data_IF_962471715738
#
_entry.id   IF_962471715738
#
_cell.length_a   1.000
_cell.length_b   1.000
_cell.length_c   1.000
_cell.angle_alpha   90.00
_cell.angle_beta   90.00
_cell.angle_gamma   90.00
#
_symmetry.space_group_name_H-M   'P 1'
#
loop_
_entity.id
_entity.type
_entity.pdbx_description
1 polymer ?
#
# COMPACT_ATOMS: atom_id res chain seq x y z
N UNK A 1 37.77 4.26 -42.59
CA UNK A 1 38.28 2.88 -43.10
C UNK A 1 37.82 2.05 -42.30
N UNK A 2 38.35 2.06 -40.92
CA UNK A 2 38.16 1.28 -39.60
C UNK A 2 36.63 1.53 -39.18
N UNK A 3 36.38 2.68 -39.16
CA UNK A 3 34.32 2.43 -38.67
C UNK A 3 33.81 1.63 -40.36
N UNK A 4 34.22 1.28 -41.28
CA UNK A 4 33.55 0.96 -42.14
C UNK A 4 33.91 -0.60 -42.29
N UNK A 5 34.85 -0.51 -42.02
CA UNK A 5 35.33 -2.55 -41.38
C UNK A 5 34.77 -2.86 -40.67
N UNK A 6 34.57 -2.41 -39.18
CA UNK A 6 33.80 -2.69 -38.06
C UNK A 6 32.41 -2.75 -38.53
N UNK A 7 31.22 -1.77 -39.21
CA UNK A 7 30.39 -2.07 -39.63
C UNK A 7 29.67 -2.92 -40.52
N UNK A 8 30.85 -3.74 -41.38
CA UNK A 8 30.67 -4.52 -42.69
C UNK A 8 31.21 -6.32 -41.66
N UNK A 9 31.66 -6.23 -40.34
CA UNK A 9 31.69 -7.22 -39.63
C UNK A 9 30.50 -7.41 -38.55
N UNK A 10 30.13 -6.07 -38.01
CA UNK A 10 29.40 -6.07 -36.60
C UNK A 10 28.45 -7.38 -36.90
N UNK A 11 27.77 -7.50 -37.74
CA UNK A 11 26.80 -8.61 -37.76
C UNK A 11 27.15 -9.82 -37.46
N UNK A 12 28.62 -10.20 -38.07
CA UNK A 12 29.25 -11.37 -37.38
C UNK A 12 30.34 -11.66 -36.55
N UNK A 13 30.51 -10.41 -35.45
CA UNK A 13 30.96 -10.23 -34.74
C UNK A 13 29.37 -10.20 -32.93
N UNK A 14 28.92 -9.88 -33.41
CA UNK A 14 27.36 -9.88 -32.46
C UNK A 14 26.23 -10.84 -32.81
N UNK A 15 26.45 -11.54 -34.13
CA UNK A 15 25.42 -12.37 -34.96
C UNK A 15 25.38 -13.98 -33.82
N UNK A 16 26.12 -14.20 -32.63
CA UNK A 16 25.35 -15.27 -32.53
C UNK A 16 25.06 -14.68 -30.87
N UNK A 17 24.73 -13.37 -30.38
CA UNK A 17 24.11 -12.85 -29.17
C UNK A 17 22.82 -12.22 -29.45
N UNK A 18 22.46 -11.81 -30.41
CA UNK A 18 21.58 -10.96 -31.05
C UNK A 18 20.76 -11.84 -31.94
N UNK A 19 19.39 -11.69 -32.02
CA UNK A 19 18.98 -12.42 -32.71
C UNK A 19 17.82 -13.84 -32.20
N UNK A 20 15.94 -13.79 -32.03
CA UNK A 20 15.02 -14.47 -31.42
C UNK A 20 15.00 -13.60 -29.79
N UNK A 21 14.99 -14.56 -28.95
CA UNK A 21 15.41 -14.46 -27.44
C UNK A 21 15.56 -13.10 -26.97
N UNK A 22 17.12 -12.57 -27.64
CA UNK A 22 18.08 -11.53 -27.12
C UNK A 22 17.72 -9.99 -28.43
N UNK A 23 16.27 -10.10 -29.11
CA UNK A 23 15.87 -8.86 -29.98
C UNK A 23 15.79 -7.51 -29.21
N UNK A 24 15.16 -7.84 -28.00
CA UNK A 24 15.15 -6.60 -26.98
C UNK A 24 16.72 -5.85 -26.61
N UNK A 25 17.64 -6.53 -27.47
CA UNK A 25 19.27 -5.50 -27.13
C UNK A 25 19.42 -4.72 -28.71
N UNK A 26 19.75 -3.40 -27.92
CA UNK A 26 20.23 -2.60 -28.93
C UNK A 26 21.37 -2.62 -29.27
N UNK A 27 22.29 -3.67 -30.27
CA UNK A 27 23.73 -3.43 -30.81
C UNK A 27 23.74 -2.93 -32.35
N UNK A 28 23.38 -1.41 -32.50
CA UNK A 28 23.97 -0.90 -33.82
C UNK A 28 25.12 -1.10 -34.09
N UNK A 29 26.16 -1.25 -34.77
CA UNK A 29 27.25 -1.08 -35.21
C UNK A 29 27.78 0.39 -34.87
N UNK A 30 28.82 0.24 -33.54
CA UNK A 30 29.63 1.68 -33.04
C UNK A 30 29.74 2.54 -34.09
N UNK A 31 29.60 3.98 -33.59
CA UNK A 31 30.07 4.81 -34.63
C UNK A 31 31.56 5.33 -34.24
N UNK A 32 32.31 5.83 -35.13
CA UNK A 32 33.51 6.96 -34.88
C UNK A 32 34.18 6.52 -33.59
N UNK A 33 34.76 5.12 -33.66
CA UNK A 33 35.43 4.30 -32.35
C UNK A 33 36.94 4.75 -31.92
N UNK A 34 37.69 4.84 -32.88
CA UNK A 34 38.95 5.70 -33.17
C UNK A 34 38.79 7.18 -32.54
N UNK A 35 37.62 7.89 -33.00
CA UNK A 35 37.77 9.15 -32.50
C UNK A 35 37.02 9.34 -30.66
N UNK A 36 36.38 8.42 -30.53
CA UNK A 36 35.65 7.93 -29.43
C UNK A 36 36.82 7.87 -28.37
N UNK A 37 37.59 6.85 -29.12
CA UNK A 37 38.97 6.56 -27.76
C UNK A 37 39.91 7.47 -27.62
N UNK A 38 40.47 8.35 -28.84
CA UNK A 38 41.37 9.12 -29.11
C UNK A 38 41.02 10.20 -28.69
N UNK A 39 40.01 10.70 -28.94
CA UNK A 39 39.75 12.70 -28.47
C UNK A 39 38.69 12.69 -27.21
N UNK A 40 37.38 11.77 -27.75
CA UNK A 40 36.21 12.02 -26.77
C UNK A 40 36.75 11.75 -25.22
N UNK A 41 37.50 10.36 -25.44
CA UNK A 41 37.85 9.73 -23.90
C UNK A 41 39.49 10.45 -23.25
N UNK A 42 39.57 11.41 -24.28
CA UNK A 42 41.20 11.46 -23.61
C UNK A 42 40.67 12.75 -22.79
N UNK A 43 40.54 12.39 -21.51
CA UNK A 43 40.39 12.91 -19.93
C UNK A 43 41.31 14.42 -20.04
N UNK A 44 40.93 15.27 -20.85
CA UNK A 44 41.70 16.56 -20.48
C UNK A 44 40.19 17.68 -19.72
N UNK A 45 39.63 17.43 -19.68
CA UNK A 45 38.26 18.43 -18.92
C UNK A 45 37.77 18.17 -17.89
N UNK A 46 37.37 18.46 -16.31
CA UNK A 46 36.07 17.87 -15.87
C UNK A 46 34.72 17.18 -15.75
N UNK A 47 34.82 17.05 -17.58
CA UNK A 47 33.11 17.02 -18.38
C UNK A 47 33.19 15.70 -19.04
N UNK A 48 34.42 15.36 -19.60
CA UNK A 48 34.65 14.27 -20.71
C UNK A 48 35.10 12.89 -19.53
N UNK A 49 35.45 12.83 -18.01
CA UNK A 49 34.99 11.52 -16.96
C UNK A 49 33.82 11.33 -16.89
N UNK A 50 32.59 11.63 -17.19
CA UNK A 50 31.05 11.24 -16.61
C UNK A 50 30.11 10.44 -17.95
N UNK A 51 30.98 10.00 -19.09
CA UNK A 51 30.42 9.18 -19.94
C UNK A 51 31.24 7.95 -20.35
N UNK A 52 30.81 7.03 -20.09
CA UNK A 52 31.37 5.70 -20.57
C UNK A 52 31.88 5.47 -22.10
N UNK A 53 32.35 4.68 -22.38
CA UNK A 53 33.00 4.05 -23.49
C UNK A 53 31.78 4.08 -24.68
N UNK A 54 30.34 3.05 -24.23
CA UNK A 54 29.57 2.69 -25.30
C UNK A 54 28.53 4.28 -25.46
N UNK A 55 28.74 4.99 -24.56
CA UNK A 55 27.46 6.45 -24.92
C UNK A 55 29.11 6.87 -25.85
N UNK A 56 30.35 6.95 -25.72
CA UNK A 56 31.06 8.02 -26.60
C UNK A 56 30.70 7.37 -28.05
N UNK A 57 30.83 6.26 -28.10
CA UNK A 57 30.42 5.59 -29.43
C UNK A 57 28.91 5.05 -30.01
N UNK A 58 28.14 6.13 -29.32
CA UNK A 58 26.79 6.12 -29.58
C UNK A 58 25.59 5.33 -29.58
N UNK A 59 25.97 4.47 -28.10
CA UNK A 59 24.48 3.74 -27.63
C UNK A 59 24.41 4.68 -26.56
N UNK A 60 23.25 4.89 -26.40
CA UNK A 60 22.18 5.68 -25.11
C UNK A 60 21.53 5.05 -24.48
N UNK A 61 21.08 3.29 -24.97
CA UNK A 61 20.83 2.39 -24.28
C UNK A 61 20.57 0.93 -25.03
N UNK A 62 21.65 0.07 -24.45
CA UNK A 62 21.41 -1.19 -24.55
C UNK A 62 20.58 -2.04 -24.69
N UNK A 63 19.40 -1.70 -23.80
CA UNK A 63 18.40 -2.54 -23.77
C UNK A 63 17.37 -1.30 -24.62
N UNK A 64 16.09 -2.11 -25.36
CA UNK A 64 15.28 -1.71 -25.81
C UNK A 64 13.72 -2.08 -24.70
N UNK A 65 13.48 -1.99 -23.64
CA UNK A 65 12.74 -2.05 -22.73
C UNK A 65 11.25 -2.42 -23.22
N UNK A 66 10.92 -1.78 -24.28
CA UNK A 66 9.93 -1.87 -25.21
C UNK A 66 9.43 -3.24 -25.59
N UNK A 67 10.91 -3.73 -26.42
CA UNK A 67 10.87 -4.81 -26.71
C UNK A 67 11.19 -5.95 -25.96
N UNK A 68 11.86 -5.51 -24.53
CA UNK A 68 11.71 -6.43 -23.41
C UNK A 68 10.48 -6.93 -23.02
N UNK A 69 9.56 -5.73 -22.85
CA UNK A 69 8.43 -6.04 -22.05
C UNK A 69 7.75 -7.02 -23.10
N UNK A 70 7.78 -7.06 -24.06
CA UNK A 70 6.95 -7.78 -25.54
C UNK A 70 7.84 -9.00 -25.91
N UNK A 71 9.06 -9.37 -25.40
CA UNK A 71 9.41 -10.60 -25.52
C UNK A 71 8.69 -11.57 -25.42
N UNK A 72 8.72 -12.69 -26.11
CA UNK A 72 7.92 -14.04 -25.46
C UNK A 72 8.09 -14.66 -24.32
N UNK A 73 9.44 -14.32 -24.09
CA UNK A 73 10.09 -14.94 -22.69
C UNK A 73 9.18 -14.27 -21.27
N UNK A 74 9.16 -12.73 -21.68
CA UNK A 74 8.10 -12.34 -20.74
C UNK A 74 6.72 -12.34 -20.88
N UNK A 75 6.00 -12.40 -21.80
CA UNK A 75 5.22 -12.73 -22.23
C UNK A 75 4.23 -13.86 -21.60
N UNK A 76 5.03 -15.10 -21.63
CA UNK A 76 4.88 -16.30 -21.07
C UNK A 76 5.03 -16.24 -20.31
N UNK A 77 5.83 -15.98 -19.33
CA UNK A 77 6.52 -15.64 -17.14
C UNK A 77 4.68 -15.42 -16.83
N UNK A 78 4.44 -13.85 -18.04
CA UNK A 78 3.05 -13.45 -17.36
C UNK A 78 1.93 -14.50 -17.48
N UNK A 79 1.74 -15.09 -18.89
CA UNK A 79 0.57 -16.08 -18.99
C UNK A 79 0.59 -17.30 -18.12
N UNK A 80 2.06 -18.13 -17.49
CA UNK A 80 2.28 -18.60 -16.60
C UNK A 80 2.28 -18.26 -15.16
N UNK A 81 2.17 -17.10 -14.81
CA UNK A 81 1.59 -16.60 -13.29
C UNK A 81 0.69 -16.15 -13.53
N UNK A 82 -0.02 -15.88 -14.17
CA UNK A 82 -1.66 -15.96 -14.19
C UNK A 82 -2.65 -17.18 -13.95
N UNK A 83 -1.73 -18.39 -14.47
CA UNK A 83 -2.55 -19.56 -14.71
C UNK A 83 -2.06 -20.03 -12.94
N UNK A 84 -0.80 -19.83 -12.69
CA UNK A 84 -0.45 -20.20 -11.44
C UNK A 84 -1.12 -19.83 -10.38
N UNK A 85 -1.78 -18.51 -10.38
CA UNK A 85 -2.02 -17.35 -9.63
C UNK A 85 -3.66 -17.96 -9.30
N UNK A 86 -4.35 -18.42 -10.59
CA UNK A 86 -6.02 -18.66 -10.98
C UNK A 86 -5.74 -20.69 -10.27
N UNK A 87 -5.12 -21.16 -10.86
CA UNK A 87 -4.52 -22.51 -9.88
C UNK A 87 -4.85 -22.50 -8.39
N UNK A 88 -3.88 -21.76 -7.82
CA UNK A 88 -3.72 -21.37 -5.81
C UNK A 88 -4.85 -21.16 -5.71
N UNK A 89 -5.69 -20.35 -6.27
CA UNK A 89 -7.25 -19.48 -6.41
C UNK A 89 -8.23 -21.07 -5.83
N UNK A 90 -8.19 -21.66 -6.84
CA UNK A 90 -8.81 -23.06 -6.86
C UNK A 90 -8.79 -24.04 -5.66
N UNK A 91 -7.11 -24.29 -5.42
CA UNK A 91 -6.95 -24.88 -4.32
C UNK A 91 -7.11 -24.72 -3.14
N UNK A 92 -7.03 -23.13 -2.71
CA UNK A 92 -7.99 -22.79 -1.79
C UNK A 92 -9.35 -22.98 -0.87
N UNK A 93 -9.72 -23.52 -1.76
CA UNK A 93 -11.11 -24.27 -1.77
C UNK A 93 -11.99 -22.76 -0.99
N UNK A 94 -12.06 -21.55 -1.19
CA UNK A 94 -12.07 -20.59 -0.63
C UNK A 94 -13.99 -20.48 -0.42
N UNK A 95 -14.64 -21.45 -1.57
CA UNK A 95 -16.30 -21.44 -1.10
C UNK A 95 -16.40 -21.98 -0.10
N UNK A 96 -15.52 -23.21 0.82
CA UNK A 96 -15.97 -24.25 1.57
C UNK A 96 -15.74 -23.28 2.83
N UNK A 97 -14.83 -21.98 3.23
CA UNK A 97 -14.48 -21.60 4.61
C UNK A 97 -15.33 -20.20 4.67
N UNK A 98 -16.00 -19.52 3.39
CA UNK A 98 -17.20 -18.65 3.60
C UNK A 98 -18.60 -19.10 4.59
N UNK A 99 -19.18 -18.25 5.21
CA UNK A 99 -20.15 -18.36 5.79
C UNK A 99 -21.25 -18.81 4.52
N UNK A 100 -22.66 -19.23 4.85
CA UNK A 100 -23.32 -19.48 4.06
C UNK A 100 -24.06 -17.96 4.29
N UNK A 101 -24.71 -17.62 2.79
CA UNK A 101 -25.96 -16.57 3.26
C UNK A 101 -26.92 -16.93 4.12
N UNK A 102 -27.46 -17.71 4.47
CA UNK A 102 -28.36 -18.38 5.62
C UNK A 102 -27.98 -17.97 6.78
N UNK A 103 -26.61 -18.47 7.17
CA UNK A 103 -26.10 -17.62 8.46
C UNK A 103 -26.34 -16.33 8.91
N UNK A 104 -26.24 -15.61 7.70
CA UNK A 104 -26.23 -13.91 7.60
C UNK A 104 -27.05 -13.84 8.01
N UNK A 105 -28.64 -13.78 7.15
CA UNK A 105 -29.62 -13.73 6.64
C UNK A 105 -30.50 -14.05 8.47
N UNK A 106 -29.86 -15.25 9.39
CA UNK A 106 -29.93 -15.70 10.43
C UNK A 106 -29.20 -14.72 11.77
N UNK A 107 -28.23 -14.42 11.75
CA UNK A 107 -28.11 -12.79 12.37
C UNK A 107 -28.27 -12.36 12.47
N UNK A 108 -28.62 -11.75 10.97
CA UNK A 108 -30.03 -10.39 10.92
C UNK A 108 -31.21 -10.43 11.62
N UNK A 109 -31.92 -11.32 11.35
CA UNK A 109 -33.36 -11.78 12.24
C UNK A 109 -33.13 -11.69 13.73
N UNK A 110 -31.95 -12.48 13.84
CA UNK A 110 -31.68 -12.71 15.57
C UNK A 110 -31.33 -11.11 16.11
N UNK A 111 -30.90 -10.51 15.23
CA UNK A 111 -30.70 -8.84 16.19
C UNK A 111 -31.64 -8.19 15.61
N UNK A 112 -32.46 -8.22 14.79
CA UNK A 112 -33.82 -7.62 14.85
C UNK A 112 -35.08 -7.97 15.79
N UNK A 113 -34.63 -9.14 15.65
CA UNK A 113 -35.41 -9.57 17.37
C UNK A 113 -35.10 -8.83 18.50
N UNK A 114 -33.89 -9.40 18.67
CA UNK A 114 -33.41 -8.94 20.16
C UNK A 114 -33.37 -7.33 19.98
N UNK A 115 -33.68 -6.35 18.90
CA UNK A 115 -33.30 -4.88 19.04
C UNK A 115 -35.06 -4.66 19.36
N UNK A 116 -36.05 -5.40 18.51
CA UNK A 116 -37.44 -5.69 18.96
C UNK A 116 -37.64 -5.66 20.21
N UNK A 117 -37.34 -6.65 21.22
CA UNK A 117 -37.48 -7.31 22.25
C UNK A 117 -37.11 -6.42 23.58
N UNK A 118 -35.76 -6.09 22.76
CA UNK A 118 -35.34 -4.62 24.20
C UNK A 118 -36.44 -4.14 24.24
N UNK A 119 -37.03 -3.98 25.47
CA UNK A 119 -37.78 -2.37 25.76
C UNK A 119 -37.38 -1.84 27.21
N UNK A 120 -37.11 -0.49 27.18
CA UNK A 120 -36.47 0.12 28.11
C UNK A 120 -37.82 0.74 29.07
N UNK A 121 -39.01 0.76 28.39
CA UNK A 121 -40.11 1.62 29.43
C UNK A 121 -39.97 1.81 30.87
N UNK A 122 -39.83 -0.01 31.20
CA UNK A 122 -40.20 0.03 32.70
C UNK A 122 -38.93 0.58 33.11
N UNK A 123 -37.77 0.55 32.86
CA UNK A 123 -36.35 1.32 33.38
C UNK A 123 -36.44 2.77 33.62
N UNK A 124 -37.26 3.29 32.27
CA UNK A 124 -37.12 5.12 31.97
C UNK A 124 -38.07 5.16 32.92
N UNK A 125 -39.36 4.33 33.54
CA UNK A 125 -40.42 4.61 34.59
C UNK A 125 -39.95 4.74 35.61
N UNK A 126 -38.81 3.51 35.85
CA UNK A 126 -38.56 3.65 37.59
C UNK A 126 -36.97 4.64 37.95
N UNK A 127 -36.96 5.25 36.57
CA UNK A 127 -36.18 6.13 36.88
C UNK A 127 -36.14 7.58 36.89
N UNK A 128 -37.68 7.76 37.26
CA UNK A 128 -38.82 9.09 37.13
C UNK A 128 -37.80 9.96 38.52
N UNK A 129 -37.38 11.58 38.52
CA UNK A 129 -36.86 12.04 39.88
C UNK A 129 -38.07 12.40 40.71
N UNK A 130 -39.40 12.54 40.21
CA UNK A 130 -40.84 13.02 40.66
C UNK A 130 -40.86 11.76 42.02
N UNK A 131 -40.50 10.49 41.73
CA UNK A 131 -40.70 9.76 43.00
C UNK A 131 -39.78 9.76 43.90
N UNK A 132 -38.72 10.62 44.16
CA UNK A 132 -38.04 11.26 44.73
C UNK A 132 -38.31 12.36 45.29
N UNK A 133 -39.80 13.05 45.87
CA UNK A 133 -40.09 14.39 46.65
C UNK A 133 -39.75 14.44 48.12
N UNK A 134 -38.96 14.95 48.22
CA UNK A 134 -38.32 15.55 50.00
C UNK A 134 -39.37 16.23 50.70
N UNK A 135 -40.26 16.66 50.18
CA UNK A 135 -41.51 17.95 49.93
C UNK A 135 -41.97 16.88 51.75
N UNK A 136 -42.74 16.04 51.76
CA UNK A 136 -43.16 15.07 52.97
C UNK A 136 -42.16 15.31 54.26
N UNK A 137 -41.17 14.59 53.88
CA UNK A 137 -39.86 14.67 55.15
C UNK A 137 -39.15 15.92 55.50
N UNK A 138 -39.29 17.27 54.17
CA UNK A 138 -39.18 18.55 54.49
C UNK A 138 -40.12 19.18 56.17
N UNK A 139 -41.40 18.89 55.46
CA UNK A 139 -42.59 19.05 56.64
C UNK A 139 -42.50 18.28 58.07
N UNK A 140 -41.88 17.33 58.05
CA UNK A 140 -42.11 16.54 58.91
C UNK A 140 -40.77 16.91 59.43
N UNK A 141 -39.41 17.19 59.33
CA UNK A 141 -38.64 17.76 60.07
C UNK A 141 -39.09 19.78 60.47
N UNK A 142 -39.99 20.32 59.50
CA UNK A 142 -40.57 21.26 60.40
C UNK A 142 -41.31 21.26 61.75
N UNK A 143 -41.82 20.33 61.23
CA UNK A 143 -42.63 19.75 62.89
C UNK A 143 -42.17 19.53 64.35
N UNK A 144 -40.84 18.25 63.77
CA UNK A 144 -40.61 17.63 64.50
C UNK A 144 -39.41 19.06 65.41
N UNK A 145 -39.05 19.78 64.70
CA UNK A 145 -38.00 20.94 65.47
C UNK A 145 -38.97 22.29 65.81
N UNK A 146 -40.17 22.28 65.58
CA UNK A 146 -40.74 22.91 66.46
C UNK A 146 -41.68 22.22 67.70
N UNK A 147 -41.81 21.21 67.44
CA UNK A 147 -42.13 20.52 68.73
C UNK A 147 -40.85 20.73 69.50
N UNK A 148 -39.56 20.22 69.38
CA UNK A 148 -38.35 19.55 70.00
C UNK A 148 -38.10 21.20 70.40
N UNK A 149 -38.31 22.44 69.80
CA UNK A 149 -38.05 23.59 70.50
C UNK A 149 -38.90 24.13 71.90
N UNK A 150 -40.21 24.05 72.00
CA UNK A 150 -41.72 24.15 72.93
C UNK A 150 -41.27 22.90 73.85
N UNK A 151 -40.44 21.98 73.82
CA UNK A 151 -40.28 20.69 75.12
C UNK A 151 -39.11 21.63 75.59
N UNK A 152 -39.13 21.41 77.62
CA UNK A 152 -39.00 21.67 78.53
C UNK A 152 -37.27 20.77 78.46
N UNK A 153 -37.73 19.56 78.16
CA UNK A 153 -36.57 18.44 78.08
C UNK A 153 -35.67 18.91 77.00
N UNK A 154 -34.29 19.54 76.67
CA UNK A 154 -34.10 19.76 75.92
C UNK A 154 -32.93 18.42 75.45
N UNK A 155 -32.98 18.68 73.85
CA UNK A 155 -32.13 17.42 72.77
C UNK A 155 -33.20 15.95 72.42
N UNK A 156 -34.56 15.46 72.86
CA UNK A 156 -34.59 13.97 72.55
C UNK A 156 -34.62 14.22 71.09
N UNK A 157 -34.27 14.29 70.10
CA UNK A 157 -35.04 14.62 68.59
C UNK A 157 -33.54 14.97 67.84
N UNK A 158 -32.71 16.27 68.23
CA UNK A 158 -31.69 16.10 67.29
C UNK A 158 -31.03 15.20 66.56
N UNK A 159 -30.90 14.21 67.30
CA UNK A 159 -30.07 13.31 66.19
C UNK A 159 -31.23 12.69 64.65
N UNK A 160 -32.30 12.44 65.51
CA UNK A 160 -32.73 11.72 64.39
C UNK A 160 -33.53 13.33 63.34
N UNK A 161 -33.89 14.43 64.05
CA UNK A 161 -34.14 15.67 62.80
C UNK A 161 -32.47 15.69 61.71
N UNK A 162 -31.22 15.49 62.55
CA UNK A 162 -30.05 15.55 61.18
C UNK A 162 -29.83 14.14 60.60
N UNK A 163 -30.52 13.00 60.76
CA UNK A 163 -30.50 11.70 60.24
C UNK A 163 -31.30 11.97 58.69
N UNK A 164 -32.60 12.71 59.13
CA UNK A 164 -33.63 12.96 58.29
C UNK A 164 -33.42 14.52 56.88
N UNK A 165 -32.69 15.47 57.70
CA UNK A 165 -31.63 16.38 56.75
C UNK A 165 -31.00 15.60 55.70
N UNK A 166 -30.19 14.87 56.44
CA UNK A 166 -29.14 14.00 55.67
C UNK A 166 -29.92 12.85 54.61
N UNK A 167 -31.07 12.54 54.63
CA UNK A 167 -31.67 11.78 53.62
C UNK A 167 -32.17 12.68 52.59
N UNK A 168 -33.06 13.72 53.03
CA UNK A 168 -33.30 15.19 52.59
C UNK A 168 -32.25 15.19 51.23
N UNK A 169 -31.50 15.74 51.89
CA UNK A 169 -29.82 15.92 51.17
C UNK A 169 -29.07 14.82 50.02
N UNK A 170 -29.95 13.50 50.77
CA UNK A 170 -29.39 12.52 49.75
C UNK A 170 -30.45 12.47 48.29
N UNK A 171 -31.34 12.59 48.71
CA UNK A 171 -32.37 12.32 47.58
C UNK A 171 -32.44 13.64 46.39
N UNK A 172 -32.18 14.63 46.87
CA UNK A 172 -31.91 15.61 46.23
C UNK A 172 -30.51 15.61 45.36
N UNK A 173 -29.80 14.93 46.06
CA UNK A 173 -28.85 14.68 44.97
C UNK A 173 -28.64 13.45 44.38
N UNK A 174 -29.58 12.72 44.47
CA UNK A 174 -30.04 11.25 43.29
C UNK A 174 -30.66 11.93 42.27
N UNK A 175 -31.46 12.66 42.38
CA UNK A 175 -32.47 13.18 41.26
C UNK A 175 -32.18 13.44 40.25
N UNK A 176 -30.67 14.83 40.17
CA UNK A 176 -30.18 14.63 38.84
C UNK A 176 -29.69 13.38 38.29
N UNK A 177 -28.79 12.72 38.98
CA UNK A 177 -28.75 11.41 38.42
C UNK A 177 -30.04 10.59 37.61
N UNK A 178 -30.92 10.44 38.74
CA UNK A 178 -32.37 9.80 38.22
C UNK A 178 -32.56 10.20 36.92
N UNK A 179 -32.59 11.86 36.49
CA UNK A 179 -32.37 12.29 35.62
C UNK A 179 -31.75 12.20 34.25
N UNK A 180 -30.40 12.31 34.42
CA UNK A 180 -29.83 11.75 33.52
C UNK A 180 -29.40 10.53 33.19
N UNK A 181 -29.91 9.31 34.18
CA UNK A 181 -29.95 8.09 33.77
C UNK A 181 -31.05 7.86 32.67
N UNK A 182 -32.38 8.53 33.05
CA UNK A 182 -33.36 8.52 32.77
C UNK A 182 -33.22 9.11 30.91
N UNK A 183 -32.46 10.17 30.63
CA UNK A 183 -32.31 10.62 29.44
C UNK A 183 -31.59 9.47 28.90
N UNK A 184 -30.13 9.01 29.33
CA UNK A 184 -29.61 8.04 29.00
C UNK A 184 -30.44 6.91 27.63
N UNK A 185 -31.37 6.61 28.81
CA UNK A 185 -32.04 4.84 28.66
C UNK A 185 -33.27 5.54 27.62
N UNK A 186 -33.74 7.12 27.55
CA UNK A 186 -34.49 7.44 26.51
C UNK A 186 -33.75 7.29 25.13
N UNK A 187 -32.73 7.90 24.95
CA UNK A 187 -31.76 7.85 23.84
C UNK A 187 -31.40 6.82 23.57
N UNK A 188 -31.31 5.49 24.19
CA UNK A 188 -31.03 4.29 23.60
C UNK A 188 -32.18 3.60 23.30
N UNK A 189 -33.25 4.25 24.13
CA UNK A 189 -35.24 3.29 23.66
C UNK A 189 -35.14 3.99 21.75
N UNK A 190 -34.97 5.62 21.86
CA UNK A 190 -35.34 6.00 20.98
C UNK A 190 -33.85 6.11 19.68
N UNK A 191 -33.13 5.58 19.85
CA UNK A 191 -31.69 5.12 19.07
C UNK A 191 -31.59 3.51 18.28
N UNK A 192 -32.14 2.84 19.01
CA UNK A 192 -31.89 1.28 19.12
C UNK A 192 -32.30 0.96 17.49
N UNK A 193 -32.91 1.23 17.38
CA UNK A 193 -33.68 1.06 15.86
C UNK A 193 -32.27 1.33 14.76
N UNK A 194 -31.78 2.82 14.88
CA UNK A 194 -31.31 3.09 13.84
C UNK A 194 -29.88 2.09 13.81
N UNK A 195 -29.16 1.38 14.72
CA UNK A 195 -28.09 -0.05 14.55
C UNK A 195 -28.73 -0.52 12.95
N UNK A 196 -29.84 -1.13 13.09
CA UNK A 196 -30.10 -1.85 12.04
C UNK A 196 -29.91 -1.85 10.81
N UNK A 197 -30.12 -0.43 9.89
CA UNK A 197 -29.70 0.11 9.15
C UNK A 197 -28.55 -0.08 8.47
N UNK A 198 -26.82 0.13 9.33
CA UNK A 198 -26.01 -0.24 9.29
C UNK A 198 -25.76 -2.02 8.75
N UNK A 199 -26.34 -2.02 9.84
CA UNK A 199 -25.94 -4.03 9.73
C UNK A 199 -26.57 -4.65 8.80
N UNK A 200 -27.63 -3.82 8.30
CA UNK A 200 -28.24 -4.41 6.89
C UNK A 200 -27.37 -4.55 5.68
N UNK A 201 -26.52 -2.86 5.73
CA UNK A 201 -25.76 -2.36 4.82
C UNK A 201 -24.56 -3.42 4.32
N UNK A 202 -24.09 -3.75 5.70
CA UNK A 202 -23.36 -5.08 5.99
C UNK A 202 -23.61 -5.77 5.43
N UNK A 203 -24.22 -6.55 6.19
CA UNK A 203 -24.42 -7.83 5.64
C UNK A 203 -25.00 -8.02 4.01
N UNK A 204 -25.52 -6.64 3.49
CA UNK A 204 -25.71 -6.85 2.20
C UNK A 204 -24.80 -7.11 1.24
N UNK A 205 -23.63 -6.18 1.74
CA UNK A 205 -21.90 -6.12 1.42
C UNK A 205 -21.42 -7.23 1.03
N UNK A 206 -21.38 -8.29 2.66
CA UNK A 206 -21.41 -9.65 2.73
C UNK A 206 -21.68 -10.73 1.79
N UNK A 207 -23.22 -10.78 1.78
CA UNK A 207 -23.87 -11.79 0.65
C UNK A 207 -23.40 -11.50 -0.56
N UNK A 208 -23.14 -9.99 -1.07
CA UNK A 208 -22.52 -9.82 -2.58
C UNK A 208 -21.18 -10.40 -2.44
N UNK A 209 -20.03 -9.95 -1.48
CA UNK A 209 -18.80 -10.43 -1.59
C UNK A 209 -18.65 -12.35 -1.85
N UNK A 210 -19.85 -13.18 -0.52
CA UNK A 210 -20.12 -14.33 -0.47
C UNK A 210 -20.54 -14.91 -1.94
N UNK A 211 -21.53 -13.96 -2.94
CA UNK A 211 -21.35 -15.05 -4.14
C UNK A 211 -21.17 -14.71 -5.20
N UNK A 212 -19.73 -13.72 -5.06
CA UNK A 212 -18.76 -13.62 -5.74
C UNK A 212 -17.56 -14.64 -5.78
N UNK A 213 -17.12 -14.45 -4.27
CA UNK A 213 -16.24 -15.72 -4.12
C UNK A 213 -16.27 -16.95 -3.68
N UNK A 214 -17.56 -17.50 -3.67
CA UNK A 214 -18.11 -18.67 -3.38
C UNK A 214 -18.27 -19.74 -5.12
N UNK A 215 -18.65 -18.59 -5.76
CA UNK A 215 -18.67 -18.91 -7.52
C UNK A 215 -16.84 -19.01 -7.94
N UNK A 216 -16.30 -19.99 -7.82
CA UNK A 216 -14.75 -19.90 -8.06
C UNK A 216 -14.64 -19.77 -9.79
N UNK A 217 -15.57 -19.94 -10.40
CA UNK A 217 -15.47 -18.90 -12.04
C UNK A 217 -15.61 -17.26 -12.14
N UNK A 218 -16.47 -17.10 -11.24
CA UNK A 218 -16.16 -15.58 -10.80
C UNK A 218 -14.86 -15.09 -10.28
N UNK A 219 -14.82 -15.97 -9.22
CA UNK A 219 -13.84 -15.37 -8.22
C UNK A 219 -12.27 -15.23 -8.94
N UNK A 220 -12.09 -16.72 -9.77
CA UNK A 220 -10.72 -16.79 -10.94
C UNK A 220 -10.88 -15.79 -11.92
N UNK A 221 -11.76 -15.07 -12.30
CA UNK A 221 -12.28 -13.64 -13.29
C UNK A 221 -11.79 -12.73 -12.79
N UNK A 222 -11.87 -12.53 -11.79
CA UNK A 222 -11.33 -11.36 -10.93
C UNK A 222 -10.29 -11.38 -10.04
N UNK A 223 -9.61 -12.24 -9.35
CA UNK A 223 -8.14 -12.64 -9.24
C UNK A 223 -7.51 -12.12 -10.75
N UNK A 224 -7.89 -12.91 -11.47
CA UNK A 224 -7.11 -12.71 -12.82
C UNK A 224 -7.41 -11.11 -13.72
N UNK A 225 -8.19 -10.40 -13.18
CA UNK A 225 -8.63 -9.09 -13.95
C UNK A 225 -7.65 -7.99 -12.74
N UNK A 226 -7.32 -8.81 -11.55
CA UNK A 226 -6.54 -7.71 -10.68
C UNK A 226 -4.90 -8.26 -10.83
N UNK A 227 -4.22 -9.57 -11.20
CA UNK A 227 -3.42 -9.66 -11.57
C UNK A 227 -2.72 -8.79 -13.21
N UNK A 228 -3.51 -9.16 -13.87
CA UNK A 228 -3.55 -7.90 -15.14
C UNK A 228 -3.15 -6.20 -14.96
N UNK A 229 -3.53 -6.01 -14.05
CA UNK A 229 -3.95 -4.77 -13.43
C UNK A 229 -2.14 -4.46 -12.90
N UNK A 230 -2.00 -5.18 -11.96
CA UNK A 230 -0.84 -5.47 -11.86
C UNK A 230 0.38 -5.38 -12.64
N UNK A 231 0.22 -6.31 -13.23
CA UNK A 231 1.05 -6.55 -14.73
C UNK A 231 1.22 -5.49 -15.80
N UNK A 232 -0.27 -4.90 -15.51
CA UNK A 232 -0.19 -3.73 -16.92
C UNK A 232 0.73 -2.43 -16.21
N UNK A 233 0.81 -2.04 -15.13
CA UNK A 233 1.31 -0.82 -14.19
C UNK A 233 2.93 -1.63 -13.62
N UNK A 234 3.03 -2.58 -13.76
CA UNK A 234 4.76 -2.90 -13.53
C UNK A 234 5.19 -3.10 -15.09
N UNK A 235 4.31 -3.25 -16.11
CA UNK A 235 5.20 -3.00 -17.54
C UNK A 235 5.28 -1.46 -17.63
N UNK A 236 4.67 -1.21 -17.53
CA UNK A 236 4.24 0.80 -17.39
C UNK A 236 5.73 1.04 -16.77
N UNK A 237 5.52 0.76 -15.50
CA UNK A 237 6.96 1.11 -14.83
C UNK A 237 8.30 0.95 -15.50
N UNK A 238 8.41 -0.73 -15.76
CA UNK A 238 9.49 -0.73 -16.31
C UNK A 238 9.68 0.33 -17.73
N UNK A 239 8.94 0.76 -18.81
CA UNK A 239 9.17 0.91 -19.86
C UNK A 239 9.25 2.63 -19.64
N UNK A 240 8.98 3.51 -17.82
CA UNK A 240 9.16 4.17 -17.85
C UNK A 240 10.18 5.11 -17.45
N UNK A 241 10.62 4.43 -15.92
CA UNK A 241 11.52 4.19 -14.88
C UNK A 241 12.54 3.30 -15.17
N UNK A 242 12.62 2.33 -15.54
CA UNK A 242 13.69 1.25 -16.17
C UNK A 242 14.24 1.52 -17.39
N UNK A 243 13.86 2.11 -17.95
CA UNK A 243 14.21 2.58 -19.17
C UNK A 243 15.55 3.51 -19.28
N UNK A 244 15.05 4.56 -18.45
CA UNK A 244 15.82 5.43 -17.79
C UNK A 244 17.04 5.29 -16.81
N UNK A 245 16.93 3.94 -15.88
CA UNK A 245 17.97 3.62 -15.23
C UNK A 245 18.74 2.62 -16.13
N UNK A 246 18.76 1.82 -17.37
CA UNK A 246 19.20 1.00 -18.23
C UNK A 246 19.90 1.70 -19.03
N UNK A 247 19.54 3.31 -19.44
CA UNK A 247 20.19 4.37 -19.79
C UNK A 247 21.66 4.86 -19.26
N UNK A 248 20.56 5.44 -18.17
CA UNK A 248 22.20 5.39 -16.99
C UNK A 248 23.05 4.87 -16.81
N UNK A 249 22.57 3.42 -16.98
CA UNK A 249 23.70 2.25 -17.01
C UNK A 249 24.67 2.13 -18.22
N UNK A 250 23.93 2.22 -19.22
CA UNK A 250 24.77 2.14 -20.61
C UNK A 250 24.89 3.28 -20.51
N UNK A 251 24.93 4.81 -19.92
CA UNK A 251 26.50 5.82 -20.33
C UNK A 251 27.32 5.34 -19.31
N UNK A 252 27.17 4.96 -17.90
CA UNK A 252 28.42 4.65 -17.44
C UNK A 252 29.27 3.18 -17.53
N UNK A 253 28.48 2.48 -18.24
CA UNK A 253 29.43 1.11 -18.79
C UNK A 253 30.53 1.35 -19.61
N UNK A 254 31.92 0.79 -19.42
CA UNK A 254 32.71 1.09 -19.59
C UNK A 254 33.84 1.85 -19.69
N UNK A 255 33.91 2.20 -18.58
CA UNK A 255 34.96 3.81 -17.92
C UNK A 255 36.09 4.39 -19.10
N UNK A 256 35.62 5.25 -19.78
CA UNK A 256 36.02 5.69 -21.19
C UNK A 256 37.39 6.19 -20.81
N UNK A 257 38.10 6.85 -19.35
CA UNK A 257 39.48 6.99 -19.66
C UNK A 257 40.57 6.00 -19.75
N UNK A 258 40.29 4.60 -19.15
CA UNK A 258 40.75 3.33 -18.94
C UNK A 258 41.02 2.97 -20.49
N UNK A 259 39.55 3.02 -21.25
CA UNK A 259 39.55 2.37 -22.43
C UNK A 259 40.73 3.55 -23.71
N UNK A 260 40.86 5.03 -23.23
CA UNK A 260 41.93 6.05 -23.97
C UNK A 260 43.27 4.94 -23.39
N UNK A 261 43.60 4.91 -22.25
CA UNK A 261 45.09 4.50 -21.33
C UNK A 261 44.95 3.32 -22.79
N UNK A 262 44.64 2.43 -22.48
CA UNK A 262 45.14 1.36 -22.84
C UNK A 262 45.05 1.71 -24.60
N UNK A 263 44.62 2.26 -25.02
CA UNK A 263 44.46 2.56 -26.88
C UNK A 263 46.02 3.41 -26.87
N UNK A 264 45.98 4.44 -25.81
CA UNK A 264 47.13 5.31 -26.06
C UNK A 264 48.75 4.44 -25.77
N UNK A 265 48.45 3.49 -24.93
CA UNK A 265 49.75 2.67 -24.74
C UNK A 265 49.94 1.15 -25.86
N UNK A 266 49.00 1.03 -26.49
CA UNK A 266 48.90 0.29 -27.70
C UNK A 266 49.77 1.12 -28.69
N UNK A 267 49.32 2.37 -29.05
CA UNK A 267 49.73 2.98 -30.03
C UNK A 267 50.85 3.39 -30.08
N UNK A 268 51.41 3.87 -28.78
CA UNK A 268 52.63 3.97 -28.30
C UNK A 268 53.97 3.24 -28.48
N UNK A 269 53.49 2.03 -28.24
CA UNK A 269 54.28 0.69 -28.69
C UNK A 269 54.26 0.48 -30.27
N UNK A 270 52.86 0.48 -31.19
CA UNK A 270 53.35 0.25 -31.82
C UNK A 270 53.66 1.30 -32.75
N UNK A 271 53.86 2.30 -32.61
CA UNK A 271 53.58 3.77 -33.50
C UNK A 271 54.22 4.67 -32.76
N UNK A 272 54.29 4.86 -31.72
CA UNK A 272 55.33 5.99 -31.00
C UNK A 272 56.99 5.70 -31.45
N UNK A 273 57.45 7.11 -30.66
CA UNK A 273 59.03 7.13 -31.15
C UNK A 273 60.01 5.56 -30.81
N UNK A 274 59.38 5.03 -29.88
CA UNK A 274 60.34 3.96 -29.63
C UNK A 274 59.56 2.64 -30.39
N UNK A 275 58.19 2.79 -30.84
CA UNK A 275 57.73 1.92 -32.06
C UNK A 275 57.97 0.78 -32.47
N UNK A 276 57.62 -0.29 -32.60
CA UNK A 276 57.90 -0.78 -33.63
C UNK A 276 57.79 -0.73 -34.83
N UNK A 277 56.77 -0.24 -35.56
CA UNK A 277 56.48 0.37 -36.85
C UNK A 277 57.92 1.22 -36.98
N UNK A 278 58.67 2.28 -36.14
CA UNK A 278 59.24 3.29 -36.33
C UNK A 278 60.79 2.90 -35.98
N UNK A 279 60.78 1.64 -35.31
CA UNK A 279 61.92 1.07 -35.37
C UNK A 279 62.01 0.09 -37.03
N UNK A 280 60.54 -0.36 -37.43
CA UNK A 280 60.92 -0.97 -38.74
C UNK A 280 61.08 0.01 -39.91
N UNK A 281 60.76 0.94 -39.77
CA UNK A 281 60.80 2.15 -40.60
C UNK A 281 62.20 2.79 -40.55
N UNK A 282 62.88 2.64 -39.53
CA UNK A 282 63.99 3.26 -39.37
C UNK A 282 65.32 1.92 -39.87
N UNK A 283 64.82 0.69 -40.11
CA UNK A 283 65.74 -0.14 -40.84
C UNK A 283 65.79 -0.52 -42.14
N UNK A 284 64.85 0.64 -42.56
CA UNK A 284 64.95 0.43 -44.36
C UNK A 284 65.45 1.73 -44.79
N UNK A 285 65.92 2.33 -44.18
CA UNK A 285 66.40 4.14 -43.89
C UNK A 285 67.68 4.08 -43.47
N UNK A 286 68.59 2.85 -43.78
CA UNK A 286 70.10 2.85 -42.96
C UNK A 286 70.47 2.10 -44.34
#
# INVERSE_FOLDING_TARGET
VVDGLLARRWSSIVGGSVGGANDFLNTPPPRHVLHALTQSCRGSTKQSSRRGLLSAVGYTNLVDVSKLVKSPQVQEGIEKGKKTVSDEVKNLKISSKLPSESELGKAQTDLEKAIDILNLNALINSTNSSLLNPTSIENLIAQLTNFSNNQSLTNNFTNGISTLNEVVEQMKNLQPEMNSTRGHLQKVEEGKSEILQPVKGLIGAFNATIKTASNESKLTVEVENQYDKVIKGLLEFMENDDGVAFSKLTQELFPCEEAYRAVNVALAVSCGDEGALNRFVGVVYV
#
